data_IF_769747016863
#
_entry.id   IF_769747016863
#
_cell.length_a   1.000
_cell.length_b   1.000
_cell.length_c   1.000
_cell.angle_alpha   90.00
_cell.angle_beta   90.00
_cell.angle_gamma   90.00
#
_symmetry.space_group_name_H-M   'P 1'
#
loop_
_entity.id
_entity.type
_entity.pdbx_description
1 polymer ?
#
# COMPACT_ATOMS: atom_id res chain seq x y z
N UNK A 1 -9.94 -5.99 -8.96
CA UNK A 1 -10.80 -7.35 -9.21
C UNK A 1 -10.63 -8.00 -8.32
N UNK A 2 -11.31 -9.28 -9.12
CA UNK A 2 -11.09 -10.42 -7.84
C UNK A 2 -9.93 -11.10 -7.90
N UNK A 3 -9.50 -11.21 -9.45
CA UNK A 3 -8.04 -11.91 -9.67
C UNK A 3 -6.81 -10.60 -9.29
N UNK A 4 -6.70 -9.88 -8.67
CA UNK A 4 -5.84 -8.78 -8.31
C UNK A 4 -6.13 -8.87 -6.93
N UNK A 5 -7.20 -9.71 -6.45
CA UNK A 5 -7.30 -9.60 -5.08
C UNK A 5 -6.71 -10.43 -4.49
N UNK A 6 -7.30 -12.29 -5.33
CA UNK A 6 -6.60 -13.53 -5.04
C UNK A 6 -4.99 -13.68 -5.01
N UNK A 7 -4.25 -12.32 -6.09
CA UNK A 7 -2.91 -12.53 -5.90
C UNK A 7 -2.63 -11.73 -5.03
N UNK A 8 -2.90 -10.61 -4.61
CA UNK A 8 -2.72 -9.89 -3.50
C UNK A 8 -2.38 -10.67 -2.29
N UNK A 9 -3.69 -11.62 -2.12
CA UNK A 9 -3.52 -12.10 -0.75
C UNK A 9 -2.90 -13.58 -0.79
N UNK A 10 -2.41 -13.92 -1.44
CA UNK A 10 -1.25 -14.77 -1.59
C UNK A 10 -0.07 -14.29 -1.58
N UNK A 11 0.22 -12.83 -1.01
CA UNK A 11 1.45 -12.77 -0.61
C UNK A 11 1.42 -13.13 1.06
N UNK A 12 2.87 -13.08 1.60
CA UNK A 12 3.00 -13.40 2.85
C UNK A 12 2.88 -12.99 3.84
N UNK A 13 3.55 -11.96 3.80
CA UNK A 13 3.22 -10.89 4.53
C UNK A 13 2.67 -9.60 4.02
N UNK A 14 3.01 -8.54 5.45
CA UNK A 14 1.63 -7.55 5.60
C UNK A 14 2.89 -6.67 4.40
N UNK A 15 4.42 -6.10 4.66
CA UNK A 15 4.75 -5.60 3.83
C UNK A 15 4.65 -5.89 2.53
N UNK A 16 5.04 -7.18 1.79
CA UNK A 16 4.34 -7.49 0.72
C UNK A 16 3.20 -7.09 -0.23
N UNK A 17 1.85 -7.20 0.91
CA UNK A 17 1.30 -6.60 0.31
C UNK A 17 0.68 -5.10 0.36
N UNK A 18 1.29 -4.55 1.41
CA UNK A 18 1.52 -2.99 1.07
C UNK A 18 2.45 -2.30 -0.33
N UNK A 19 3.29 -3.23 -0.42
CA UNK A 19 3.89 -2.68 -1.71
C UNK A 19 3.38 -3.36 -3.07
N UNK A 20 2.21 -4.56 -2.90
CA UNK A 20 1.66 -4.40 -4.04
C UNK A 20 0.26 -3.46 -4.35
N UNK A 21 -0.07 -3.07 -3.33
CA UNK A 21 -1.09 -1.98 -3.39
C UNK A 21 -0.39 -0.89 -3.83
N UNK A 22 0.38 -0.01 -3.64
CA UNK A 22 1.12 0.48 -3.92
C UNK A 22 1.61 0.46 -5.45
N UNK A 23 2.20 -0.49 -5.82
CA UNK A 23 2.47 -0.33 -7.01
C UNK A 23 1.81 -0.46 -7.98
N UNK A 24 0.18 -1.09 -8.04
CA UNK A 24 -0.69 -1.22 -8.39
C UNK A 24 -1.14 -0.16 -8.76
N UNK A 25 -1.56 0.91 -7.69
CA UNK A 25 -1.60 2.33 -7.82
C UNK A 25 -0.89 3.49 -8.37
N UNK A 26 0.29 3.02 -8.42
CA UNK A 26 1.51 3.87 -9.25
C UNK A 26 1.11 3.63 -10.96
N UNK A 27 1.12 1.86 -11.23
CA UNK A 27 0.74 2.09 -12.50
C UNK A 27 -0.57 2.47 -12.75
N UNK A 28 -1.48 2.41 -12.14
CA UNK A 28 -2.84 2.85 -12.80
C UNK A 28 -2.40 4.43 -12.96
N UNK A 29 -1.78 5.44 -12.14
CA UNK A 29 -1.59 7.24 -12.21
C UNK A 29 -0.32 7.23 -12.88
N UNK A 30 0.28 6.47 -13.74
CA UNK A 30 1.35 6.63 -14.56
C UNK A 30 2.00 7.71 -14.21
N UNK A 31 2.56 7.99 -12.75
CA UNK A 31 3.41 8.37 -12.47
C UNK A 31 3.89 8.15 -10.74
N UNK A 32 5.04 8.78 -10.45
CA UNK A 32 5.94 8.90 -9.38
C UNK A 32 5.39 8.70 -8.29
N UNK A 33 4.60 9.67 -8.03
CA UNK A 33 3.83 10.34 -7.32
C UNK A 33 2.35 10.18 -7.10
N UNK A 34 1.75 8.92 -6.54
CA UNK A 34 0.17 9.11 -6.97
C UNK A 34 -0.65 9.30 -5.39
N UNK A 35 -1.89 9.60 -5.72
CA UNK A 35 -2.38 9.53 -4.33
C UNK A 35 -3.61 8.24 -4.62
N UNK A 36 -3.81 7.45 -3.55
CA UNK A 36 -4.40 6.51 -3.64
C UNK A 36 -6.03 7.23 -2.38
N UNK A 37 -6.76 7.09 -3.22
CA UNK A 37 -8.30 7.58 -2.45
C UNK A 37 -8.88 7.30 -1.69
N UNK A 38 -8.60 6.17 -0.65
CA UNK A 38 -8.89 5.61 0.84
C UNK A 38 -8.31 6.01 1.74
N UNK A 39 -9.16 5.55 2.76
CA UNK A 39 -8.54 6.14 3.93
C UNK A 39 -7.25 4.32 4.13
N UNK A 40 -7.27 4.84 5.71
CA UNK A 40 -6.56 3.53 6.45
C UNK A 40 -7.26 2.54 6.35
N UNK A 41 -8.43 2.75 7.72
CA UNK A 41 -9.13 1.47 7.23
C UNK A 41 -9.31 0.72 6.07
N UNK A 42 -9.90 1.63 4.78
CA UNK A 42 -10.05 0.87 3.59
C UNK A 42 -8.51 0.37 2.97
N UNK A 43 -7.75 0.53 2.78
CA UNK A 43 -6.93 0.08 2.60
C UNK A 43 -6.13 -1.05 3.52
N UNK A 44 -6.54 -0.76 4.90
CA UNK A 44 -6.00 -2.25 5.55
C UNK A 44 -7.47 -3.39 5.35
N UNK A 45 -8.53 -3.15 5.22
CA UNK A 45 -9.58 -4.25 4.60
C UNK A 45 -8.82 -4.37 3.21
N UNK A 46 -8.88 -3.95 2.27
CA UNK A 46 -8.45 -4.68 1.14
C UNK A 46 -6.60 -5.01 1.03
N UNK A 47 -6.06 -4.94 1.75
CA UNK A 47 -5.02 -5.80 2.23
C UNK A 47 -4.99 -6.92 3.14
N UNK A 48 -6.26 -7.14 4.08
CA UNK A 48 -6.49 -8.10 5.10
C UNK A 48 -5.96 -8.00 5.93
N UNK A 49 -5.39 -6.68 6.44
CA UNK A 49 -5.25 -6.22 7.55
C UNK A 49 -5.75 -5.14 8.49
N UNK A 50 -4.85 -4.96 9.67
CA UNK A 50 -5.32 -4.25 10.84
C UNK A 50 -4.56 -3.17 10.23
N UNK A 51 -5.90 -1.36 10.64
CA UNK A 51 -5.45 -0.45 10.36
C UNK A 51 -3.80 -0.61 11.05
N UNK A 52 -3.74 -0.55 12.30
CA UNK A 52 -3.29 -0.72 13.43
C UNK A 52 -1.77 -0.99 12.61
N UNK A 53 -1.40 -2.11 12.05
CA UNK A 53 -0.62 -3.25 11.91
C UNK A 53 -0.13 -2.26 10.32
N UNK A 54 -1.66 -1.70 9.63
CA UNK A 54 -1.08 -0.97 7.88
C UNK A 54 -0.02 0.43 8.62
N UNK A 55 -0.43 1.19 9.57
CA UNK A 55 0.20 2.64 9.89
C UNK A 55 1.41 1.95 10.58
N UNK A 56 1.72 1.15 11.25
CA UNK A 56 3.20 0.89 11.58
C UNK A 56 4.12 0.60 10.89
N UNK A 57 3.71 -0.64 9.63
CA UNK A 57 4.52 -0.82 8.68
C UNK A 57 4.72 0.26 7.58
N UNK A 58 3.86 1.31 7.21
CA UNK A 58 3.81 1.69 6.61
C UNK A 58 4.92 3.20 7.01
N UNK A 59 4.87 3.08 8.74
CA UNK A 59 5.68 4.32 9.36
C UNK A 59 7.44 3.81 9.29
N UNK A 60 7.23 2.30 9.42
CA UNK A 60 8.79 1.45 9.23
C UNK A 60 9.23 1.74 7.82
N UNK A 61 8.55 1.51 6.66
CA UNK A 61 8.63 1.72 5.50
C UNK A 61 9.60 2.73 4.69
N UNK A 62 8.73 4.00 5.21
CA UNK A 62 9.44 5.34 5.19
C UNK A 62 10.28 5.88 6.07
N UNK A 63 10.86 5.04 7.08
CA UNK A 63 12.15 5.33 8.14
C UNK A 63 12.99 4.48 7.37
N UNK A 64 12.96 3.32 6.58
CA UNK A 64 14.18 2.36 5.77
C UNK A 64 14.07 2.83 4.80
N UNK A 65 13.54 4.16 3.83
CA UNK A 65 13.71 4.88 3.00
C UNK A 65 12.76 3.94 1.44
N UNK A 66 12.04 2.82 1.75
CA UNK A 66 11.41 2.27 0.51
C UNK A 66 10.10 3.27 -0.06
N UNK A 67 9.53 3.97 0.55
CA UNK A 67 8.43 4.72 0.60
C UNK A 67 8.37 6.15 1.25
N UNK A 68 7.72 7.30 0.28
CA UNK A 68 7.54 8.30 0.97
C UNK A 68 6.42 8.43 0.95
N UNK A 69 5.35 9.24 1.79
CA UNK A 69 3.97 9.37 1.63
C UNK A 69 3.55 10.95 2.65
N UNK A 70 2.19 11.65 2.74
CA UNK A 70 2.12 12.71 3.24
C UNK A 70 0.39 12.37 3.09
N UNK A 71 -0.43 12.45 4.11
CA UNK A 71 -1.75 11.68 4.04
C UNK A 71 -2.05 10.78 2.93
N UNK A 72 -2.63 10.79 1.77
CA UNK A 72 -2.63 9.89 0.74
C UNK A 72 -1.90 9.83 -0.73
N UNK A 73 -0.77 10.40 -0.23
CA UNK A 73 -0.27 11.02 -1.71
C UNK A 73 1.31 10.47 -1.39
N UNK A 74 2.04 8.99 -2.12
CA UNK A 74 2.35 8.13 -1.91
C UNK A 74 3.29 8.18 -2.85
N UNK A 75 4.54 7.96 -2.61
CA UNK A 75 5.81 7.73 -3.42
C UNK A 75 7.21 6.45 -3.20
N UNK A 76 6.77 5.79 -4.17
CA UNK A 76 7.76 4.32 -3.79
C UNK A 76 9.16 4.76 -4.99
N UNK A 77 10.08 4.81 -3.58
CA UNK A 77 11.96 4.93 -3.78
C UNK A 77 12.17 4.18 -4.07
#
# INVERSE_FOLDING_TARGET
DLRERIELLSKKNLRERILCMLYKAKLNSKSSIFKIPFSREQMAEYICADRSALSRELSRMKREGLIDYHKNTFRLI
#
